data_IF_597223537186
#
_entry.id   IF_597223537186
#
_cell.length_a   1.000
_cell.length_b   1.000
_cell.length_c   1.000
_cell.angle_alpha   90.00
_cell.angle_beta   90.00
_cell.angle_gamma   90.00
#
_symmetry.space_group_name_H-M   'P 1'
#
loop_
_entity.id
_entity.type
_entity.pdbx_description
1 polymer ?
#
# COMPACT_ATOMS: atom_id res chain seq x y z
N UNK A 1 -6.52 5.71 -32.64
CA UNK A 1 -6.88 6.37 -31.19
C UNK A 1 -7.89 5.22 -30.10
N UNK A 2 -6.88 4.71 -29.11
CA UNK A 2 -7.52 3.84 -28.30
C UNK A 2 -7.83 4.43 -27.33
N UNK A 3 -9.37 4.50 -26.75
CA UNK A 3 -10.14 4.89 -25.62
C UNK A 3 -9.53 4.02 -24.68
N UNK A 4 -9.08 4.99 -23.57
CA UNK A 4 -8.75 4.20 -22.38
C UNK A 4 -9.92 4.31 -21.78
N UNK A 5 -10.05 3.04 -21.30
CA UNK A 5 -11.05 3.07 -20.36
C UNK A 5 -10.87 2.44 -18.58
N UNK A 6 -10.86 4.58 -18.11
CA UNK A 6 -11.11 4.09 -16.61
C UNK A 6 -12.16 3.37 -16.32
N UNK A 7 -12.32 2.53 -15.03
CA UNK A 7 -12.85 1.95 -14.21
C UNK A 7 -13.73 3.09 -13.37
N UNK A 8 -15.14 3.36 -13.86
CA UNK A 8 -15.89 4.42 -13.35
C UNK A 8 -16.90 3.03 -12.84
N UNK A 9 -16.58 3.26 -11.52
CA UNK A 9 -17.61 2.28 -10.49
C UNK A 9 -18.74 3.85 -10.33
N UNK A 10 -20.15 3.66 -10.99
CA UNK A 10 -21.25 4.33 -10.96
C UNK A 10 -21.88 4.25 -9.43
N UNK A 11 -22.04 5.62 -8.92
CA UNK A 11 -23.06 5.18 -7.29
C UNK A 11 -23.76 6.59 -7.72
N UNK A 12 -24.93 5.58 -7.77
CA UNK A 12 -26.12 6.60 -7.66
C UNK A 12 -26.10 7.53 -6.41
N UNK A 13 -25.55 7.78 -5.85
CA UNK A 13 -26.35 8.55 -4.52
C UNK A 13 -24.95 9.67 -4.18
N UNK A 14 -26.12 11.15 -4.19
CA UNK A 14 -25.44 12.11 -4.20
C UNK A 14 -24.85 12.90 -2.61
N UNK A 15 -24.18 10.94 -2.03
CA UNK A 15 -23.51 11.20 -0.61
C UNK A 15 -22.52 10.49 -0.96
N UNK A 16 -22.41 10.01 -2.09
CA UNK A 16 -21.13 9.45 -2.63
C UNK A 16 -19.62 10.26 -2.92
N UNK A 17 -19.62 11.35 -2.17
CA UNK A 17 -18.40 12.14 -2.72
C UNK A 17 -17.35 11.94 -1.29
N UNK A 18 -17.79 11.15 -0.34
CA UNK A 18 -16.86 10.68 0.57
C UNK A 18 -15.96 9.51 -0.08
N UNK A 19 -15.19 9.56 -1.32
CA UNK A 19 -14.22 8.28 -1.01
C UNK A 19 -14.02 7.93 -0.08
N UNK A 20 -14.80 6.28 0.25
CA UNK A 20 -14.18 5.91 1.54
C UNK A 20 -12.83 5.88 1.91
N UNK A 21 -11.67 6.93 2.22
CA UNK A 21 -10.27 6.49 2.50
C UNK A 21 -9.87 5.72 3.03
N UNK A 22 -9.42 4.69 2.37
CA UNK A 22 -8.96 3.27 3.58
C UNK A 22 -7.84 3.09 3.42
N UNK A 23 -7.31 2.98 4.24
CA UNK A 23 -5.67 2.24 4.46
C UNK A 23 -5.31 1.66 3.55
N UNK A 24 -4.66 1.16 2.61
CA UNK A 24 -4.55 -0.47 1.56
C UNK A 24 -3.35 -0.83 1.67
N UNK A 25 -3.25 -2.21 1.90
CA UNK A 25 -2.13 -2.80 2.44
C UNK A 25 -2.14 -4.28 1.18
N UNK A 26 -1.15 -4.38 0.02
CA UNK A 26 -0.91 -5.35 -0.56
C UNK A 26 0.20 -5.95 0.08
N UNK A 27 -0.69 -7.39 -0.56
CA UNK A 27 0.54 -8.49 0.42
C UNK A 27 1.43 -8.82 -0.73
N UNK A 28 2.48 -9.97 -0.23
CA UNK A 28 2.90 -10.29 -1.33
C UNK A 28 2.52 -11.15 -2.55
N UNK A 29 1.72 -11.72 -1.91
CA UNK A 29 0.68 -12.64 -2.71
C UNK A 29 -0.46 -12.12 -3.35
N UNK A 30 0.12 -10.89 -3.94
CA UNK A 30 -1.07 -9.49 -4.37
C UNK A 30 -2.21 -9.52 -3.94
N UNK A 31 -2.83 -9.80 -3.03
CA UNK A 31 -3.61 -9.32 -1.90
C UNK A 31 -3.95 -8.13 -1.67
N UNK A 32 -5.07 -7.66 -1.82
CA UNK A 32 -5.53 -6.06 -1.10
C UNK A 32 -6.55 -6.49 -0.01
N UNK A 33 -5.70 -5.91 1.15
CA UNK A 33 -6.01 -5.51 2.29
C UNK A 33 -6.43 -4.03 2.61
N UNK A 34 -7.91 -3.84 3.23
CA UNK A 34 -8.43 -2.21 3.02
C UNK A 34 -8.86 -2.40 4.39
N UNK A 35 -8.58 -0.82 5.50
CA UNK A 35 -8.79 -0.69 6.38
C UNK A 35 -10.31 0.70 6.51
N UNK A 36 -10.73 0.85 7.18
CA UNK A 36 -11.56 1.61 6.98
C UNK A 36 -11.44 2.81 8.14
N UNK A 37 -10.56 2.60 9.03
CA UNK A 37 -9.82 3.16 10.35
C UNK A 37 -8.17 3.35 10.30
N UNK A 38 -7.78 4.45 10.72
CA UNK A 38 -5.85 4.72 11.15
C UNK A 38 -5.87 3.14 11.98
N UNK A 39 -4.98 2.90 11.41
CA UNK A 39 -4.60 1.10 12.05
C UNK A 39 -2.74 1.21 12.31
N UNK A 40 -2.23 0.60 13.68
CA UNK A 40 -0.73 0.45 13.55
C UNK A 40 -0.20 -0.34 12.73
N UNK A 41 0.99 0.27 12.50
CA UNK A 41 1.73 -0.96 11.39
C UNK A 41 2.28 -2.03 12.25
N UNK A 42 2.27 -2.20 13.53
CA UNK A 42 2.61 -3.03 14.39
C UNK A 42 1.46 -4.62 14.23
N UNK A 43 0.42 -3.99 13.56
CA UNK A 43 -0.33 -5.17 13.90
C UNK A 43 -0.66 -5.56 12.49
N UNK A 44 -0.20 -4.93 11.20
CA UNK A 44 -0.33 -5.46 10.20
C UNK A 44 1.22 -7.01 10.22
N UNK A 45 2.42 -5.97 10.53
CA UNK A 45 3.56 -6.59 11.20
C UNK A 45 3.67 -7.78 11.91
N UNK A 46 2.67 -7.92 12.73
CA UNK A 46 2.86 -8.95 13.67
C UNK A 46 1.76 -9.76 13.20
N UNK A 47 0.94 -10.04 11.73
CA UNK A 47 -0.15 -10.76 11.63
C UNK A 47 0.97 -11.47 10.07
N UNK A 48 1.86 -10.77 9.96
CA UNK A 48 2.78 -11.04 8.78
C UNK A 48 4.17 -11.16 9.04
N UNK A 49 4.71 -12.27 9.57
CA UNK A 49 5.99 -12.69 10.12
C UNK A 49 6.66 -12.86 9.32
N UNK A 50 8.23 -12.26 9.34
CA UNK A 50 9.30 -12.00 8.30
C UNK A 50 9.05 -11.10 7.02
N UNK A 51 7.87 -10.41 7.20
CA UNK A 51 7.36 -9.10 6.16
C UNK A 51 7.92 -7.56 6.85
N UNK A 52 8.09 -6.67 6.11
CA UNK A 52 8.08 -4.77 6.74
C UNK A 52 7.39 -4.79 5.99
N UNK A 53 6.89 -3.20 6.78
CA UNK A 53 5.77 -2.22 5.77
C UNK A 53 6.58 -1.61 5.03
N UNK A 54 6.08 -0.72 4.05
CA UNK A 54 6.58 0.61 3.20
C UNK A 54 5.34 1.22 2.99
N UNK A 55 5.28 2.33 2.60
CA UNK A 55 4.70 3.17 1.85
C UNK A 55 5.17 3.61 0.30
N UNK A 56 4.03 3.19 -0.40
CA UNK A 56 4.15 3.60 -2.32
C UNK A 56 5.03 4.91 -2.19
N UNK A 57 4.37 5.94 -1.76
CA UNK A 57 5.34 7.24 -1.59
C UNK A 57 6.54 7.38 -1.42
N UNK A 58 6.57 6.67 -0.71
CA UNK A 58 8.81 6.42 -0.43
C UNK A 58 9.38 5.61 -1.26
N UNK A 59 9.10 4.68 -2.08
CA UNK A 59 9.19 3.62 -3.10
C UNK A 59 9.74 4.70 -4.41
N UNK A 60 11.30 4.76 -4.47
CA UNK A 60 11.73 5.18 -5.65
C UNK A 60 12.83 3.95 -6.12
N UNK A 61 12.76 3.98 -7.22
CA UNK A 61 14.17 3.14 -7.95
C UNK A 61 15.26 3.63 -7.68
N UNK A 62 16.52 2.56 -7.62
CA UNK A 62 17.80 2.43 -7.43
C UNK A 62 17.92 2.97 -5.67
N UNK A 63 16.88 3.64 -4.70
CA UNK A 63 16.99 3.41 -3.60
C UNK A 63 16.77 2.31 -2.82
N UNK A 64 16.73 2.89 -1.81
CA UNK A 64 16.37 1.67 -0.38
C UNK A 64 14.93 1.62 0.04
N UNK A 65 14.24 1.00 0.33
CA UNK A 65 12.98 0.92 0.17
C UNK A 65 12.61 1.51 1.80
N UNK A 66 12.11 2.86 2.78
CA UNK A 66 11.89 3.17 4.16
C UNK A 66 10.85 1.53 4.46
N UNK A 67 11.14 1.34 5.82
CA UNK A 67 10.58 0.84 6.07
C UNK A 67 9.07 1.77 6.83
N UNK A 68 8.04 1.62 7.03
CA UNK A 68 7.44 2.45 8.02
C UNK A 68 7.48 1.75 9.39
N UNK A 69 7.48 2.62 10.87
CA UNK A 69 8.00 2.75 11.82
C UNK A 69 6.49 1.50 12.30
N UNK A 70 7.01 0.75 13.25
CA UNK A 70 6.20 -0.70 14.17
C UNK A 70 5.09 1.00 15.16
N UNK A 71 5.22 1.75 15.60
CA UNK A 71 4.33 2.66 16.12
C UNK A 71 3.36 3.47 15.70
N UNK A 72 3.80 3.81 14.28
CA UNK A 72 3.09 5.03 13.11
C UNK A 72 1.60 4.12 12.91
N UNK A 73 0.63 4.97 12.62
CA UNK A 73 -0.51 5.14 12.14
C UNK A 73 -0.45 4.82 10.89
N UNK A 74 -0.93 3.99 10.45
CA UNK A 74 -1.52 3.73 8.47
C UNK A 74 -2.65 5.10 8.11
N UNK A 75 -2.20 5.52 7.42
CA UNK A 75 -3.17 6.27 7.06
C UNK A 75 -4.31 6.45 6.04
N UNK A 76 -5.01 7.04 5.59
CA UNK A 76 -6.68 6.34 4.86
C UNK A 76 -6.37 7.27 3.45
N UNK A 77 -6.02 6.52 2.77
CA UNK A 77 -5.92 7.03 1.44
C UNK A 77 -4.59 6.62 0.85
N UNK A 78 -4.09 6.38 1.72
CA UNK A 78 -2.70 5.76 1.23
C UNK A 78 -1.94 4.26 0.88
N UNK A 79 -1.18 3.71 -0.13
CA UNK A 79 -1.06 2.32 -0.47
C UNK A 79 0.19 2.15 0.16
N UNK A 80 0.10 0.97 1.17
CA UNK A 80 1.38 0.15 1.69
C UNK A 80 1.61 -1.06 1.29
N UNK A 81 2.71 -1.48 0.82
CA UNK A 81 2.83 -3.03 0.46
C UNK A 81 3.98 -3.07 1.70
N UNK A 82 3.60 -4.59 2.02
CA UNK A 82 4.38 -5.45 2.61
C UNK A 82 5.09 -6.22 1.65
N UNK A 83 6.69 -6.21 2.18
CA UNK A 83 7.76 -6.10 1.31
C UNK A 83 8.48 -7.84 2.60
N UNK A 84 9.19 -8.57 1.43
CA UNK A 84 10.68 -9.51 2.25
C UNK A 84 11.64 -8.89 3.22
N UNK A 85 12.24 -8.73 4.25
CA UNK A 85 13.33 -8.41 4.64
C UNK A 85 14.46 -8.45 3.47
N UNK A 86 14.54 -9.55 2.44
CA UNK A 86 15.72 -9.49 1.68
C UNK A 86 15.90 -7.68 0.52
N UNK A 87 14.54 -7.30 0.12
CA UNK A 87 14.76 -6.38 0.00
C UNK A 87 14.85 -4.95 0.61
N UNK A 88 15.17 -5.04 1.67
CA UNK A 88 15.12 -4.04 2.42
C UNK A 88 17.01 -3.42 2.11
N UNK A 89 17.52 -4.52 1.78
CA UNK A 89 18.92 -4.18 1.72
C UNK A 89 19.24 -3.66 0.39
N UNK A 90 18.66 -4.35 -0.75
CA UNK A 90 18.55 -3.78 -2.21
C UNK A 90 18.31 -2.83 -2.58
N UNK A 91 18.31 -1.84 -3.98
CA UNK A 91 17.93 -0.93 -4.86
C UNK A 91 16.50 -1.32 -5.11
N UNK A 92 15.53 -0.81 -5.04
CA UNK A 92 14.16 -0.63 -6.33
C UNK A 92 14.67 -1.27 -7.31
N UNK A 93 14.47 -2.03 -7.68
CA UNK A 93 14.88 -2.13 -9.08
C UNK A 93 13.55 -1.75 -9.91
N UNK A 94 13.65 -1.24 -11.25
CA UNK A 94 11.83 -1.31 -12.48
C UNK A 94 11.07 -2.51 -12.24
N UNK A 95 12.16 -3.87 -12.09
CA UNK A 95 11.79 -5.23 -12.32
C UNK A 95 10.83 -5.34 -11.40
N UNK A 96 10.83 -5.01 -9.91
CA UNK A 96 10.46 -5.01 -8.92
C UNK A 96 8.72 -4.25 -8.85
N UNK A 97 8.80 -2.92 -9.77
CA UNK A 97 8.04 -2.69 -9.63
C UNK A 97 6.69 -2.44 -11.31
N UNK A 98 7.34 -3.71 -12.33
CA UNK A 98 6.50 -3.84 -13.16
C UNK A 98 5.58 -5.54 -13.54
#
# INVERSE_FOLDING_TARGET
MGICVSYQYTINDVSSLTWSSTAKIIHLDGKLQQFKQPIKASHIISQNPNCFLCSSDSMFIDAHVPQVPEDEELQLGEIYFLMPPSQSHKPLSLQDII
#
